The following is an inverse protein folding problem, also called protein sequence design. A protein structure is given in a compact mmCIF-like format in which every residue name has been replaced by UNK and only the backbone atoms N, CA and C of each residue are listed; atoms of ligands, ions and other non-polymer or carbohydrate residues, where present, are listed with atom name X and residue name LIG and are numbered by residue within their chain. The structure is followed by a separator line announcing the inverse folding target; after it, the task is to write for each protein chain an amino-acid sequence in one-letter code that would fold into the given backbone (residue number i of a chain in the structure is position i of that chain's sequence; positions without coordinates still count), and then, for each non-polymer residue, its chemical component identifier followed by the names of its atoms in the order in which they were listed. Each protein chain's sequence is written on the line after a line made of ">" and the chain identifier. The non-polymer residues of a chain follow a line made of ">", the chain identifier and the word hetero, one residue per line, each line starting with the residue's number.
data_IF_159849900215
#
_entry.id   IF_159849900215
#
_cell.length_a   1.000
_cell.length_b   1.000
_cell.length_c   1.000
_cell.angle_alpha   90.00
_cell.angle_beta   90.00
_cell.angle_gamma   90.00
#
_symmetry.space_group_name_H-M   'P 1'
#
loop_
_entity.id
_entity.type
_entity.pdbx_description
1 polymer ?
#
# COMPACT_ATOMS: atom_id res chain seq x y z
N UNK A 1 -0.08 -7.78 -23.31
CA UNK A 1 -0.22 -6.57 -22.09
C UNK A 1 -1.32 -5.91 -21.85
N UNK A 2 -2.72 -6.27 -22.22
CA UNK A 2 -4.15 -6.20 -22.26
C UNK A 2 -4.30 -6.65 -20.73
N UNK A 3 -4.48 -8.20 -20.70
CA UNK A 3 -4.58 -9.06 -19.68
C UNK A 3 -3.84 -8.34 -18.45
N UNK A 4 -2.35 -7.81 -18.18
CA UNK A 4 -1.97 -7.52 -17.08
C UNK A 4 -2.09 -6.31 -17.02
N UNK A 5 -2.76 -5.64 -17.62
CA UNK A 5 -3.61 -4.34 -17.28
C UNK A 5 -4.52 -4.32 -16.82
N UNK A 6 -5.46 -5.01 -16.82
CA UNK A 6 -6.75 -5.40 -16.45
C UNK A 6 -6.53 -6.02 -14.63
N UNK A 7 -6.05 -7.13 -15.01
CA UNK A 7 -5.35 -7.36 -13.77
C UNK A 7 -4.66 -6.43 -12.90
N UNK A 8 -4.11 -5.34 -12.99
CA UNK A 8 -2.91 -4.58 -12.37
C UNK A 8 -4.38 -3.59 -11.92
N UNK A 9 -5.38 -3.44 -12.72
CA UNK A 9 -6.59 -2.78 -12.43
C UNK A 9 -7.36 -2.81 -11.39
N UNK A 10 -7.83 -4.34 -11.57
CA UNK A 10 -8.94 -4.73 -10.58
C UNK A 10 -8.25 -5.25 -9.41
N UNK A 11 -6.24 -5.84 -9.06
CA UNK A 11 -5.87 -6.01 -8.12
C UNK A 11 -5.35 -4.75 -7.01
N UNK A 12 -5.66 -3.35 -7.92
CA UNK A 12 -5.82 -2.14 -7.16
C UNK A 12 -7.24 -2.10 -5.93
N UNK A 13 -8.26 -2.48 -6.65
CA UNK A 13 -9.35 -2.68 -5.23
C UNK A 13 -9.03 -3.49 -4.38
N UNK A 14 -8.23 -4.48 -4.64
CA UNK A 14 -8.20 -5.72 -3.30
C UNK A 14 -6.98 -4.67 -2.51
N UNK A 15 -5.91 -4.12 -2.96
CA UNK A 15 -4.48 -3.32 -2.81
C UNK A 15 -5.80 -2.85 -1.07
N UNK A 16 -6.41 -1.55 -1.96
CA UNK A 16 -7.27 -0.53 -1.41
C UNK A 16 -8.35 -1.37 -0.20
N UNK A 17 -8.89 -2.39 -0.47
CA UNK A 17 -9.74 -3.06 0.85
C UNK A 17 -8.92 -3.65 1.90
N UNK A 18 -7.73 -4.21 1.44
CA UNK A 18 -6.75 -4.57 2.69
C UNK A 18 -5.94 -3.70 3.03
N UNK A 19 -5.95 -2.57 2.46
CA UNK A 19 -5.04 -0.89 3.26
C UNK A 19 -6.31 -0.43 4.34
N UNK A 20 -7.42 -0.47 4.08
CA UNK A 20 -8.48 -0.16 4.93
C UNK A 20 -8.82 -0.88 5.93
N UNK A 21 -8.94 -2.29 5.99
CA UNK A 21 -8.98 -3.21 6.77
C UNK A 21 -7.34 -3.55 7.69
N UNK A 22 -6.28 -3.04 7.66
CA UNK A 22 -5.45 -2.64 7.68
C UNK A 22 -5.00 -1.94 9.11
N UNK A 23 -5.66 -0.72 8.21
CA UNK A 23 -5.74 0.56 9.29
C UNK A 23 -6.90 0.43 10.11
N UNK A 24 -8.02 0.20 9.93
CA UNK A 24 -9.20 0.35 10.88
C UNK A 24 -8.59 -0.39 12.01
N UNK A 25 -8.02 -2.08 11.65
CA UNK A 25 -7.32 -2.76 12.77
C UNK A 25 -6.25 -2.37 13.77
N UNK A 26 -5.36 -1.57 12.94
CA UNK A 26 -4.40 -0.67 13.49
C UNK A 26 -5.14 0.68 14.24
N UNK A 27 -5.85 1.01 13.90
CA UNK A 27 -6.45 2.22 14.25
C UNK A 27 -7.26 1.83 16.02
N UNK A 28 -7.81 0.75 15.73
CA UNK A 28 -8.86 0.21 17.28
C UNK A 28 -7.59 -0.61 17.58
N UNK A 29 -6.21 -0.91 17.52
CA UNK A 29 -5.29 -1.21 18.30
C UNK A 29 -4.72 0.03 19.17
N UNK A 30 -4.51 0.70 18.37
CA UNK A 30 -3.47 1.99 18.87
C UNK A 30 -4.38 2.78 20.13
N UNK A 31 -6.13 3.05 19.73
CA UNK A 31 -6.53 3.08 20.79
C UNK A 31 -7.44 2.63 22.09
N UNK A 32 -6.51 1.00 21.78
CA UNK A 32 -6.66 0.55 23.11
C UNK A 32 -8.63 -0.04 22.89
N UNK A 33 -9.50 0.09 21.73
CA UNK A 33 -10.61 -0.87 21.63
C UNK A 33 -10.98 -1.75 20.87
N UNK A 34 -9.69 -2.16 20.49
CA UNK A 34 -9.58 -3.25 20.00
C UNK A 34 -8.22 -4.25 20.75
N UNK A 35 -8.51 -5.36 20.98
CA UNK A 35 -7.06 -6.34 21.58
C UNK A 35 -6.22 -6.45 20.62
N UNK A 36 -4.71 -5.95 20.52
CA UNK A 36 -4.19 -6.28 19.68
C UNK A 36 -3.81 -7.60 18.84
N UNK A 37 -4.73 -8.20 18.66
CA UNK A 37 -4.98 -9.26 18.15
C UNK A 37 -4.24 -9.84 17.26
N UNK A 38 -3.87 -11.01 16.72
CA UNK A 38 -3.51 -11.83 15.49
C UNK A 38 -4.28 -11.20 13.90
N UNK A 39 -4.99 -10.86 14.55
CA UNK A 39 -6.22 -10.48 13.04
C UNK A 39 -5.57 -9.08 12.58
N UNK A 40 -5.40 -8.13 13.32
CA UNK A 40 -4.98 -6.77 12.96
C UNK A 40 -3.42 -7.01 12.31
N UNK A 41 -2.78 -7.79 12.88
CA UNK A 41 -1.43 -8.08 12.37
C UNK A 41 -1.51 -8.71 10.67
N UNK A 42 -1.81 -9.99 10.95
CA UNK A 42 -2.35 -10.59 9.47
C UNK A 42 -3.29 -9.71 8.78
N UNK A 43 -3.87 -8.33 8.69
CA UNK A 43 -4.56 -7.39 8.02
C UNK A 43 -3.46 -6.79 7.48
N UNK A 44 -2.52 -6.21 8.49
CA UNK A 44 -1.06 -5.48 8.20
C UNK A 44 -0.06 -6.49 7.03
N UNK A 45 -0.03 -7.46 7.60
CA UNK A 45 0.58 -8.48 6.39
C UNK A 45 0.32 -8.42 5.15
N UNK A 46 -1.30 -8.60 5.17
CA UNK A 46 -2.15 -9.15 3.77
C UNK A 46 -1.59 -7.65 3.09
N UNK A 47 -2.35 -6.62 3.90
CA UNK A 47 -2.27 -5.27 2.91
C UNK A 47 -0.70 -5.51 2.29
N UNK A 48 0.31 -5.43 2.70
CA UNK A 48 1.93 -5.28 2.15
C UNK A 48 2.01 -6.33 1.20
N UNK A 49 1.62 -7.19 1.50
CA UNK A 49 1.78 -8.37 0.25
C UNK A 49 0.89 -7.70 -1.15
N UNK A 50 -0.27 -7.90 -0.81
CA UNK A 50 -1.43 -7.04 -1.60
C UNK A 50 -0.57 -5.83 -2.23
N UNK A 51 -0.13 -5.14 -1.59
CA UNK A 51 1.01 -3.81 -2.48
C UNK A 51 1.84 -4.21 -3.29
N UNK A 52 3.03 -5.60 -2.25
CA UNK A 52 3.51 -5.87 -3.45
C UNK A 52 3.67 -6.40 -4.72
N UNK A 53 2.24 -7.22 -4.73
CA UNK A 53 1.89 -7.52 -6.12
C UNK A 53 1.23 -6.76 -6.93
N UNK A 54 0.79 -5.53 -6.35
CA UNK A 54 0.53 -4.19 -7.34
C UNK A 54 1.85 -3.71 -8.10
N UNK A 55 2.84 -3.15 -7.20
CA UNK A 55 4.01 -2.98 -7.41
C UNK A 55 4.86 -3.64 -8.55
N UNK A 56 5.07 -4.74 -8.68
CA UNK A 56 5.61 -6.15 -9.19
C UNK A 56 4.56 -5.83 -10.77
N UNK A 57 3.24 -6.11 -10.93
CA UNK A 57 2.71 -5.91 -12.13
C UNK A 57 2.82 -4.83 -12.34
N UNK A 58 2.93 -3.46 -11.70
CA UNK A 58 3.19 -2.00 -12.54
C UNK A 58 3.97 -1.88 -13.21
N UNK A 59 5.34 -2.27 -12.90
CA UNK A 59 6.78 -2.65 -13.07
C UNK A 59 6.61 -3.66 -14.11
N UNK A 60 6.15 -4.25 -14.05
CA UNK A 60 6.39 -5.03 -15.30
C UNK A 60 5.52 -4.46 -16.41
N UNK A 61 4.20 -3.63 -16.28
CA UNK A 61 3.47 -3.10 -17.24
C UNK A 61 4.24 -2.08 -17.73
N UNK A 62 4.79 -0.83 -16.90
CA UNK A 62 5.94 -0.09 -16.93
C UNK A 62 7.16 -0.77 -17.92
N UNK A 63 7.96 -1.34 -17.59
CA UNK A 63 9.44 -1.77 -18.76
C UNK A 63 8.42 -2.40 -19.60
N UNK A 64 7.38 -3.15 -19.87
CA UNK A 64 7.23 -4.08 -20.95
C UNK A 64 6.29 -3.02 -21.87
N UNK A 65 5.15 -1.73 -21.52
CA UNK A 65 4.71 -1.18 -22.29
C UNK A 65 6.09 0.07 -22.80
N UNK A 66 7.31 -0.32 -22.91
CA UNK A 66 8.36 1.13 -22.73
C UNK A 66 8.22 2.35 -22.22
N UNK A 67 8.83 2.16 -20.99
CA UNK A 67 9.14 3.47 -19.84
C UNK A 67 9.50 4.22 -20.76
N UNK A 68 10.62 4.45 -21.76
CA UNK A 68 10.88 5.36 -22.25
C UNK A 68 9.64 6.00 -23.69
N UNK A 69 9.22 5.43 -23.67
CA UNK A 69 7.97 6.27 -24.55
C UNK A 69 6.80 6.50 -23.72
N UNK A 70 6.80 6.15 -22.38
CA UNK A 70 5.40 6.41 -21.75
C UNK A 70 5.96 7.69 -21.83
N UNK A 71 4.43 8.61 -22.03
CA UNK A 71 3.90 10.01 -21.25
C UNK A 71 3.81 10.57 -19.69
N UNK A 72 4.65 11.51 -19.36
CA UNK A 72 4.04 12.39 -18.38
C UNK A 72 4.27 11.67 -17.29
N UNK A 73 3.43 11.58 -16.19
CA UNK A 73 2.75 10.90 -15.38
C UNK A 73 3.19 9.66 -14.58
N UNK A 74 3.03 8.93 -15.65
CA UNK A 74 3.22 6.98 -16.24
C UNK A 74 4.46 7.04 -16.20
N UNK A 75 5.43 8.01 -16.17
CA UNK A 75 6.75 7.64 -16.62
C UNK A 75 7.37 7.71 -15.68
N UNK A 76 7.41 8.43 -14.58
CA UNK A 76 8.42 8.38 -13.64
C UNK A 76 7.73 8.56 -12.21
N UNK A 77 6.75 9.54 -11.88
CA UNK A 77 5.94 9.96 -10.91
C UNK A 77 5.05 8.87 -10.30
N UNK A 78 4.22 8.40 -11.27
CA UNK A 78 3.37 6.90 -10.76
C UNK A 78 4.26 5.75 -10.02
N UNK A 79 5.14 5.23 -10.98
CA UNK A 79 5.85 4.33 -10.19
C UNK A 79 6.83 4.64 -9.16
N UNK A 80 7.19 5.98 -9.12
CA UNK A 80 8.17 6.50 -7.57
C UNK A 80 7.03 6.71 -6.50
N UNK A 81 5.85 7.06 -6.86
CA UNK A 81 5.17 6.68 -5.21
C UNK A 81 4.60 5.67 -4.89
N UNK A 82 3.90 4.99 -5.75
CA UNK A 82 4.06 3.72 -5.78
C UNK A 82 5.35 2.83 -4.82
N UNK A 83 6.36 3.10 -5.30
CA UNK A 83 7.61 2.33 -4.74
C UNK A 83 7.63 3.12 -3.56
N UNK A 84 7.94 4.36 -2.80
CA UNK A 84 7.51 4.63 -1.84
C UNK A 84 6.39 4.20 -0.88
N UNK A 85 5.08 4.10 -1.41
CA UNK A 85 4.13 3.72 -0.41
C UNK A 85 4.63 2.38 0.08
N UNK A 86 5.24 1.76 -1.22
CA UNK A 86 5.61 -0.04 -0.82
C UNK A 86 6.92 0.17 0.44
N UNK A 87 7.87 0.62 0.15
CA UNK A 87 8.86 1.18 1.71
C UNK A 87 8.14 2.04 2.70
N UNK A 88 7.17 2.62 2.40
CA UNK A 88 6.19 3.37 4.28
C UNK A 88 5.94 1.85 4.39
N UNK A 89 4.86 1.13 4.39
CA UNK A 89 4.78 -0.06 4.14
C UNK A 89 5.27 -1.10 5.02
N UNK A 90 6.14 -1.48 4.38
CA UNK A 90 7.36 -2.33 4.96
C UNK A 90 8.14 -2.07 6.14
N UNK A 91 8.53 -0.45 6.30
CA UNK A 91 9.51 0.13 7.17
C UNK A 91 8.33 0.08 8.51
N UNK A 92 6.76 0.21 8.46
CA UNK A 92 5.89 0.14 9.32
C UNK A 92 5.44 -1.12 10.06
N UNK A 93 5.89 -2.16 9.42
CA UNK A 93 5.70 -3.72 9.58
C UNK A 93 7.24 -3.96 10.45
N UNK A 94 8.13 -3.47 9.55
CA UNK A 94 9.69 -3.65 10.49
C UNK A 94 9.77 -3.22 11.61
N UNK A 95 9.46 -1.88 11.61
CA UNK A 95 9.95 -0.81 13.01
C UNK A 95 8.18 -1.00 14.43
N UNK A 96 7.52 -1.59 13.64
CA UNK A 96 6.05 -2.49 14.54
C UNK A 96 6.57 -3.79 15.43
N UNK A 97 8.11 -4.27 14.17
CA UNK A 97 8.01 -5.54 15.84
C UNK A 97 8.96 -5.71 16.62
N UNK A 98 9.79 -4.32 16.84
CA UNK A 98 10.88 -3.34 17.38
C UNK A 98 10.04 -2.78 18.49
N UNK A 99 8.79 -2.87 18.41
CA UNK A 99 7.54 -2.05 19.56
C UNK A 99 7.79 -2.19 20.64
N UNK A 100 8.54 -1.67 21.86
CA UNK A 100 8.51 -1.79 23.28
C UNK A 100 6.85 -2.55 24.24
N UNK A 101 5.92 -2.06 23.34
CA UNK A 101 4.37 -2.80 23.40
C UNK A 101 3.69 -2.60 22.50
N UNK A 102 2.87 -3.34 22.43
CA UNK A 102 1.61 -3.64 21.41
C UNK A 102 0.72 -2.78 21.31
N UNK A 103 0.56 -1.33 22.24
CA UNK A 103 -0.07 -0.37 21.55
C UNK A 103 0.94 0.33 21.27
N UNK A 104 2.38 0.65 21.11
CA UNK A 104 3.31 1.10 20.60
C UNK A 104 3.09 0.64 19.14
N UNK A 105 3.37 -0.81 18.87
CA UNK A 105 3.36 -1.42 17.28
C UNK A 105 1.98 -1.18 16.61
N UNK A 106 0.69 -1.19 17.40
CA UNK A 106 -0.43 -0.77 16.72
C UNK A 106 -0.34 0.65 16.31
N UNK A 107 0.41 1.76 17.24
CA UNK A 107 0.13 3.00 16.34
C UNK A 107 0.87 3.01 15.27
N UNK A 108 2.45 2.59 15.33
CA UNK A 108 3.50 2.44 14.24
C UNK A 108 2.85 1.64 12.64
N UNK A 109 1.87 0.50 12.96
CA UNK A 109 1.33 0.38 11.94
C UNK A 109 0.11 1.38 11.48
N UNK A 110 -0.56 1.90 12.20
CA UNK A 110 -1.72 2.56 11.87
C UNK A 110 -0.91 3.92 10.70
N UNK A 111 -0.13 4.32 11.60
CA UNK A 111 0.37 5.76 11.16
C UNK A 111 1.11 5.34 9.87
N UNK A 112 1.99 4.08 9.28
CA UNK A 112 2.56 4.02 8.39
C UNK A 112 1.40 3.41 7.25
N UNK A 113 0.68 2.54 7.35
CA UNK A 113 -0.49 2.53 6.85
C UNK A 113 -1.35 3.83 6.13
N UNK A 114 -1.49 4.92 6.93
CA UNK A 114 -2.25 5.88 7.02
C UNK A 114 -0.96 6.56 5.85
N UNK A 115 -0.30 6.85 5.87
CA UNK A 115 1.03 7.56 5.03
C UNK A 115 1.01 6.59 3.79
N UNK A 116 1.31 5.52 3.84
CA UNK A 116 1.39 4.32 2.73
C UNK A 116 0.13 4.47 1.51
N UNK A 117 -1.24 4.12 2.35
CA UNK A 117 -2.40 4.46 1.62
C UNK A 117 -2.61 6.09 0.86
N UNK A 118 -2.40 7.04 1.44
CA UNK A 118 -2.23 7.96 1.25
C UNK A 118 -1.54 8.53 -0.19
N UNK A 119 -0.11 7.71 -0.11
CA UNK A 119 0.61 7.77 -1.11
C UNK A 119 -0.01 6.56 -2.45
N UNK A 120 -0.11 5.64 -1.81
CA UNK A 120 -1.13 4.71 -3.21
C UNK A 120 -2.62 5.79 -4.00
N UNK A 121 -3.07 6.46 -2.82
CA UNK A 121 -4.21 7.11 -3.42
C UNK A 121 -3.88 8.24 -4.47
N UNK A 122 -2.87 9.27 -3.94
CA UNK A 122 -2.11 9.77 -4.83
C UNK A 122 -1.59 9.31 -6.12
N UNK A 123 -1.04 8.15 -6.32
CA UNK A 123 -0.28 7.30 -6.96
C UNK A 123 -1.32 7.09 -8.02
N UNK A 124 -3.06 6.88 -7.61
CA UNK A 124 -3.96 6.34 -8.80
C UNK A 124 -4.64 7.18 -9.38
N UNK A 125 -4.19 7.32 -10.90
CA UNK A 125 -4.57 8.29 -11.93
C UNK A 125 -6.59 8.33 -11.96
N UNK A 126 -6.84 9.86 -11.81
CA UNK A 126 -7.98 9.69 -12.15
C UNK A 126 -8.97 10.36 -10.26
N UNK A 127 -7.74 10.43 -9.61
CA UNK A 127 -8.30 10.26 -8.15
C UNK A 127 -7.99 11.67 -7.83
N UNK A 128 -6.62 12.01 -7.84
CA UNK A 128 -5.63 13.20 -7.99
C UNK A 128 -5.79 14.12 -8.94
N UNK A 129 -5.47 13.80 -9.97
CA UNK A 129 -5.43 14.38 -11.43
C UNK A 129 -6.69 13.92 -12.37
N UNK A 130 -7.72 14.74 -12.99
CA UNK A 130 -8.32 14.94 -13.89
C UNK A 130 -7.36 13.98 -15.20
N UNK A 131 -8.25 13.07 -15.81
CA UNK A 131 -7.08 12.53 -17.25
C UNK A 131 -7.24 13.24 -18.34
#
# INVERSE_FOLDING_TARGET
>A
MDFLTILHSIWRWAVLLAAVVALVGALGGWLGQLSPRLAARRAGTFYTVALDVQVVLGLILWVGKGWYATPGFFRFEHPTIMLLALVVAHAGQALSRRAESPRAAARTVAIATAVSLALVVVGIPGVVRPG
#
